data_IF_714889660340
#
_entry.id   IF_714889660340
#
_cell.length_a   1.000
_cell.length_b   1.000
_cell.length_c   1.000
_cell.angle_alpha   90.00
_cell.angle_beta   90.00
_cell.angle_gamma   90.00
#
_symmetry.space_group_name_H-M   'P 1'
#
loop_
_entity.id
_entity.type
_entity.pdbx_description
1 polymer ?
#
# COMPACT_ATOMS: atom_id res chain seq x y z
N UNK A 1 28.21 19.11 -11.11
CA UNK A 1 27.91 18.00 -9.96
C UNK A 1 26.42 17.67 -10.15
N UNK A 2 25.30 18.93 -10.01
CA UNK A 2 24.09 18.57 -9.74
C UNK A 2 23.50 17.53 -11.45
N UNK A 3 24.27 17.92 -12.57
CA UNK A 3 24.15 17.30 -13.71
C UNK A 3 24.86 15.96 -13.76
N UNK A 4 26.24 15.29 -13.32
CA UNK A 4 25.82 14.67 -13.03
C UNK A 4 24.96 13.56 -12.10
N UNK A 5 24.58 13.89 -11.14
CA UNK A 5 23.69 13.07 -10.22
C UNK A 5 22.35 13.23 -11.07
N UNK A 6 22.06 13.84 -12.21
CA UNK A 6 20.37 13.92 -12.44
C UNK A 6 20.63 12.48 -13.51
N UNK A 7 22.23 12.59 -14.04
CA UNK A 7 22.20 11.44 -15.21
C UNK A 7 22.84 10.37 -13.99
N UNK A 8 23.10 9.82 -13.43
CA UNK A 8 22.85 8.88 -12.27
C UNK A 8 22.11 8.27 -12.18
N UNK A 9 21.00 9.16 -11.12
CA UNK A 9 19.76 9.09 -10.99
C UNK A 9 18.94 7.93 -12.27
N UNK A 10 18.92 8.69 -13.89
CA UNK A 10 18.17 8.31 -14.87
C UNK A 10 18.67 7.28 -15.30
N UNK A 11 19.98 6.83 -15.04
CA UNK A 11 20.72 5.73 -15.85
C UNK A 11 20.34 4.29 -14.30
N UNK A 12 19.91 4.83 -13.56
CA UNK A 12 19.52 3.74 -12.22
C UNK A 12 17.89 3.58 -12.83
N UNK A 13 17.79 4.39 -12.88
CA UNK A 13 16.09 3.93 -13.39
C UNK A 13 16.18 3.34 -14.12
N UNK A 14 16.60 2.96 -15.76
CA UNK A 14 16.53 2.78 -16.53
C UNK A 14 17.33 1.08 -16.74
N UNK A 15 17.92 1.28 -15.32
CA UNK A 15 18.44 -0.30 -15.13
C UNK A 15 17.50 -1.19 -14.63
N UNK A 16 16.55 -0.67 -13.30
CA UNK A 16 15.70 -0.72 -12.76
C UNK A 16 14.40 -1.50 -13.84
N UNK A 17 14.45 -0.91 -14.98
CA UNK A 17 13.40 -1.29 -16.01
C UNK A 17 13.62 -2.42 -17.19
N UNK A 18 14.87 -2.73 -16.79
CA UNK A 18 15.83 -3.51 -17.79
C UNK A 18 15.63 -4.64 -17.16
N UNK A 19 16.11 -4.80 -15.36
CA UNK A 19 15.62 -5.92 -14.59
C UNK A 19 14.46 -6.27 -14.43
N UNK A 20 14.59 -7.75 -14.33
CA UNK A 20 13.20 -8.75 -14.12
C UNK A 20 13.35 -8.93 -13.18
N UNK A 21 12.40 -8.71 -12.57
CA UNK A 21 11.61 -8.65 -10.75
C UNK A 21 10.89 -9.48 -10.54
N UNK A 22 11.28 -10.93 -10.32
CA UNK A 22 9.84 -11.58 -10.02
C UNK A 22 9.00 -11.08 -8.88
N UNK A 23 7.40 -11.19 -9.19
CA UNK A 23 6.46 -11.01 -7.87
C UNK A 23 6.99 -11.38 -6.81
N UNK A 24 6.63 -11.58 -5.42
CA UNK A 24 6.30 -11.42 -4.70
C UNK A 24 5.48 -12.92 -4.75
N UNK A 25 5.29 -14.27 -4.26
CA UNK A 25 4.58 -14.86 -4.20
C UNK A 25 3.47 -15.02 -2.85
N UNK A 26 2.32 -15.12 -2.68
CA UNK A 26 1.92 -14.70 -1.46
C UNK A 26 1.80 -16.20 -0.32
N UNK A 27 2.79 -17.02 -0.47
CA UNK A 27 3.27 -18.25 0.54
C UNK A 27 4.63 -17.78 0.92
N UNK A 28 5.39 -16.66 0.26
CA UNK A 28 6.71 -16.58 0.57
C UNK A 28 6.96 -15.47 1.80
N UNK A 29 7.71 -15.55 2.87
CA UNK A 29 7.95 -14.22 3.28
C UNK A 29 9.28 -13.23 3.06
N UNK A 30 8.64 -12.53 3.30
CA UNK A 30 9.30 -10.84 2.66
C UNK A 30 10.63 -11.25 2.99
N UNK A 31 11.27 -11.98 3.89
CA UNK A 31 12.62 -11.96 4.12
C UNK A 31 13.48 -12.78 3.41
N UNK A 32 12.43 -14.60 2.66
CA UNK A 32 12.96 -14.92 1.91
C UNK A 32 13.09 -14.53 0.00
N UNK A 33 12.05 -13.17 0.05
CA UNK A 33 11.63 -12.81 -0.87
C UNK A 33 12.96 -11.90 -1.16
N UNK A 34 12.90 -10.92 -0.46
CA UNK A 34 14.60 -10.28 -0.67
C UNK A 34 15.89 -10.88 -0.69
N UNK A 35 15.96 -11.56 -0.11
CA UNK A 35 17.18 -12.79 -0.14
C UNK A 35 17.18 -13.45 -1.56
N UNK A 36 16.17 -13.73 -2.44
CA UNK A 36 16.25 -14.39 -3.15
C UNK A 36 16.28 -13.39 -4.56
N UNK A 37 15.69 -12.14 -4.18
CA UNK A 37 15.85 -10.44 -5.00
C UNK A 37 17.71 -10.24 -5.33
N UNK A 38 17.90 -10.59 -4.28
CA UNK A 38 19.82 -9.91 -3.65
C UNK A 38 20.11 -11.28 -4.69
N UNK A 39 20.33 -12.76 -4.40
CA UNK A 39 20.82 -13.42 -5.62
C UNK A 39 20.64 -13.50 -6.85
N UNK A 40 19.49 -12.78 -7.41
CA UNK A 40 19.06 -12.81 -8.96
C UNK A 40 20.06 -11.34 -9.22
N UNK A 41 19.80 -10.61 -8.11
CA UNK A 41 20.67 -9.67 -8.50
C UNK A 41 22.46 -9.58 -9.17
N UNK A 42 22.99 -10.51 -7.84
CA UNK A 42 24.54 -10.82 -7.60
C UNK A 42 24.61 -11.68 -8.79
N UNK A 43 23.59 -12.66 -9.75
CA UNK A 43 23.76 -13.46 -10.22
C UNK A 43 23.65 -13.19 -11.83
N UNK A 44 22.85 -11.52 -12.21
CA UNK A 44 22.93 -10.60 -13.42
C UNK A 44 24.01 -9.62 -13.25
N UNK A 45 24.95 -10.19 -12.08
CA UNK A 45 25.81 -8.27 -12.42
C UNK A 45 26.46 -8.46 -13.41
N UNK A 46 26.82 -9.59 -14.21
CA UNK A 46 27.62 -9.94 -15.19
C UNK A 46 27.02 -10.03 -16.76
N UNK A 47 26.41 -10.09 -16.81
CA UNK A 47 25.52 -10.10 -18.20
C UNK A 47 24.38 -8.57 -18.53
N UNK A 48 24.44 -8.57 -19.70
CA UNK A 48 23.51 -7.95 -20.13
C UNK A 48 22.12 -8.12 -20.12
N UNK A 49 21.40 -7.07 -19.83
CA UNK A 49 20.27 -7.68 -19.61
C UNK A 49 19.36 -8.18 -20.87
N UNK A 50 18.05 -8.95 -20.75
CA UNK A 50 17.51 -9.45 -22.04
C UNK A 50 16.65 -8.43 -22.99
N UNK A 51 16.91 -8.02 -24.02
CA UNK A 51 15.54 -7.63 -24.38
C UNK A 51 14.52 -7.95 -24.23
N UNK A 52 13.31 -7.66 -24.02
CA UNK A 52 11.75 -8.43 -23.79
C UNK A 52 11.10 -8.27 -24.57
N UNK A 53 11.41 -9.14 -25.98
CA UNK A 53 9.54 -9.51 -26.56
C UNK A 53 8.75 -10.59 -26.04
N UNK A 54 7.64 -9.39 -25.59
CA UNK A 54 5.98 -10.42 -25.64
C UNK A 54 5.63 -9.92 -25.23
N UNK A 55 4.69 -9.16 -26.56
CA UNK A 55 3.24 -9.48 -26.52
C UNK A 55 2.34 -8.17 -25.73
N UNK A 56 0.89 -7.72 -27.00
CA UNK A 56 -0.02 -6.71 -26.33
C UNK A 56 -0.41 -6.75 -25.28
N UNK A 57 -1.08 -8.13 -24.61
CA UNK A 57 -1.56 -8.13 -23.30
C UNK A 57 -0.85 -7.77 -22.55
N UNK A 58 0.39 -8.05 -22.01
CA UNK A 58 1.11 -7.58 -21.27
C UNK A 58 1.42 -6.20 -21.23
N UNK A 59 1.72 -5.40 -22.27
CA UNK A 59 1.81 -4.31 -22.54
C UNK A 59 0.54 -3.51 -21.90
N UNK A 60 -0.63 -3.57 -21.91
CA UNK A 60 -1.80 -3.26 -22.04
C UNK A 60 -2.50 -3.22 -20.43
N UNK A 61 -2.40 -4.46 -19.73
CA UNK A 61 -2.21 -4.63 -18.08
C UNK A 61 -1.47 -3.99 -17.43
N UNK A 62 -0.09 -3.94 -17.76
CA UNK A 62 1.10 -3.07 -17.64
C UNK A 62 1.23 -1.10 -17.39
N UNK A 63 0.18 -0.99 -18.79
CA UNK A 63 0.38 0.49 -19.14
C UNK A 63 -0.93 0.86 -18.51
N UNK A 64 -2.16 0.37 -18.47
CA UNK A 64 -3.18 0.99 -17.73
C UNK A 64 -3.04 1.06 -16.27
N UNK A 65 -2.46 0.49 -15.63
CA UNK A 65 -2.25 0.64 -13.83
C UNK A 65 -0.42 1.54 -13.42
N UNK A 66 0.39 0.95 -14.58
CA UNK A 66 1.37 2.09 -14.22
C UNK A 66 1.13 3.70 -14.72
N UNK A 67 0.31 3.50 -15.95
CA UNK A 67 0.04 5.09 -16.68
C UNK A 67 -1.06 6.00 -15.49
N UNK A 68 -1.97 4.98 -15.15
CA UNK A 68 -2.36 5.64 -14.13
C UNK A 68 -1.50 6.30 -12.39
N UNK A 69 -1.00 5.84 -11.93
CA UNK A 69 0.11 5.87 -11.16
C UNK A 69 1.28 6.68 -11.45
N UNK A 70 2.24 6.57 -13.03
CA UNK A 70 3.06 7.41 -13.17
C UNK A 70 2.11 9.05 -13.67
N UNK A 71 0.84 9.09 -13.57
CA UNK A 71 0.73 10.43 -14.55
C UNK A 71 0.04 10.92 -12.92
N UNK A 72 -0.23 9.83 -12.02
CA UNK A 72 -0.14 10.49 -10.83
C UNK A 72 1.01 10.96 -9.66
N UNK A 73 2.11 10.92 -10.11
CA UNK A 73 3.18 10.76 -9.97
C UNK A 73 3.93 11.67 -10.48
N UNK A 74 3.47 11.92 -11.37
CA UNK A 74 3.87 13.24 -12.91
C UNK A 74 3.33 14.27 -12.37
N UNK A 75 2.04 14.82 -12.11
CA UNK A 75 1.10 15.33 -11.22
C UNK A 75 1.50 16.03 -10.03
N UNK A 76 1.99 14.50 -9.28
CA UNK A 76 2.85 15.11 -8.16
C UNK A 76 3.80 15.93 -8.20
N UNK A 77 4.74 15.74 -8.79
CA UNK A 77 6.07 16.29 -9.31
C UNK A 77 6.18 17.98 -9.67
N UNK A 78 4.99 17.53 -10.93
CA UNK A 78 4.51 19.09 -11.46
C UNK A 78 4.28 20.31 -10.03
N UNK A 79 3.02 19.76 -9.03
CA UNK A 79 2.67 20.38 -8.10
C UNK A 79 4.01 20.62 -6.64
N UNK A 80 4.61 20.07 -6.75
CA UNK A 80 5.99 19.65 -6.07
C UNK A 80 6.80 21.27 -6.55
N UNK A 81 7.13 20.88 -8.09
CA UNK A 81 7.73 22.01 -8.43
C UNK A 81 7.33 23.31 -8.42
N UNK A 82 5.94 23.69 -8.44
CA UNK A 82 5.74 24.82 -8.25
C UNK A 82 5.15 25.32 -6.51
N UNK A 83 5.79 24.69 -5.90
CA UNK A 83 5.43 25.19 -4.19
C UNK A 83 7.04 25.52 -3.98
N UNK A 84 6.64 26.63 -3.02
CA UNK A 84 8.47 27.27 -2.29
C UNK A 84 8.58 26.82 -1.30
N UNK A 85 9.76 26.75 -0.91
CA UNK A 85 10.11 25.53 0.45
C UNK A 85 9.13 26.04 1.38
N UNK A 86 8.99 27.23 1.46
CA UNK A 86 8.15 27.14 3.18
C UNK A 86 6.50 26.45 2.69
N UNK A 87 6.14 26.96 1.43
CA UNK A 87 4.48 26.39 1.36
C UNK A 87 4.92 24.61 1.57
N UNK A 88 5.89 24.05 0.77
CA UNK A 88 6.65 22.48 1.23
C UNK A 88 6.35 22.06 2.71
N UNK A 89 6.98 22.98 3.66
CA UNK A 89 7.28 22.51 5.13
C UNK A 89 5.92 22.70 5.37
N UNK A 90 4.99 23.13 4.90
CA UNK A 90 3.68 23.26 6.01
C UNK A 90 2.89 22.10 5.37
N UNK A 91 3.64 22.04 4.35
CA UNK A 91 2.77 20.79 3.83
C UNK A 91 3.11 19.36 4.22
N UNK A 92 4.32 19.28 4.82
CA UNK A 92 4.84 18.12 5.34
C UNK A 92 4.06 18.17 6.51
N UNK A 93 4.17 18.80 7.07
CA UNK A 93 3.22 19.61 8.60
C UNK A 93 2.11 18.80 8.77
N UNK A 94 1.72 19.39 7.41
CA UNK A 94 0.42 19.02 7.25
C UNK A 94 -0.44 17.60 7.35
N UNK A 95 0.68 16.73 6.40
CA UNK A 95 0.37 15.14 5.96
C UNK A 95 0.87 14.21 7.13
N UNK A 96 1.60 14.69 7.75
CA UNK A 96 2.11 14.37 8.88
C UNK A 96 1.23 14.26 10.28
N UNK A 97 -0.02 15.39 10.10
CA UNK A 97 -0.64 15.13 10.99
C UNK A 97 -2.03 14.44 10.57
N UNK A 98 -2.02 14.62 9.56
CA UNK A 98 -3.13 13.69 8.59
C UNK A 98 -2.69 11.75 8.72
N UNK A 99 -1.63 11.94 8.47
CA UNK A 99 -1.16 10.39 8.56
C UNK A 99 -1.12 9.84 10.21
N UNK A 100 -0.93 10.58 10.91
CA UNK A 100 -1.54 10.54 12.50
C UNK A 100 -2.76 9.79 12.45
N UNK A 101 -3.54 11.08 12.31
CA UNK A 101 -5.09 10.65 12.48
C UNK A 101 -5.23 9.64 11.91
N UNK A 102 -5.10 9.17 10.45
CA UNK A 102 -5.44 7.89 9.66
C UNK A 102 -4.88 6.58 10.29
N UNK A 103 -3.68 6.34 11.06
CA UNK A 103 -2.98 5.80 12.10
C UNK A 103 -3.74 5.51 13.19
N UNK A 104 -4.79 6.35 13.66
CA UNK A 104 -5.27 6.22 15.18
C UNK A 104 -6.59 5.57 14.67
N UNK A 105 -6.91 5.74 13.52
CA UNK A 105 -8.29 5.55 13.09
C UNK A 105 -8.34 4.03 12.88
N UNK A 106 -7.12 3.41 11.82
CA UNK A 106 -7.11 2.06 11.51
C UNK A 106 -6.72 1.23 12.63
N UNK A 107 -5.44 2.08 13.67
CA UNK A 107 -5.64 1.21 15.04
C UNK A 107 -7.03 0.90 15.38
N UNK A 108 -7.94 1.68 15.99
CA UNK A 108 -9.20 1.95 16.47
C UNK A 108 -10.12 0.64 15.48
N UNK A 109 -9.91 0.54 14.20
CA UNK A 109 -10.62 -0.17 13.82
C UNK A 109 -10.60 -1.36 13.89
N UNK A 110 -9.03 -1.82 13.77
CA UNK A 110 -8.45 -3.26 13.65
C UNK A 110 -8.74 -3.99 15.30
N UNK A 111 -8.84 -2.84 16.69
CA UNK A 111 -9.26 -3.51 17.52
C UNK A 111 -10.70 -4.00 17.76
N UNK A 112 -11.58 -3.45 16.80
CA UNK A 112 -13.04 -3.24 16.72
C UNK A 112 -13.12 -4.98 16.16
N UNK A 113 -12.45 -5.23 15.09
CA UNK A 113 -12.66 -6.40 14.32
C UNK A 113 -11.38 -7.48 15.14
N UNK A 114 -10.92 -6.78 15.92
CA UNK A 114 -9.52 -7.90 16.85
C UNK A 114 -10.90 -8.48 17.27
N UNK A 115 -11.65 -7.20 18.79
CA UNK A 115 -12.52 -7.79 19.75
C UNK A 115 -13.48 -8.70 19.11
N UNK A 116 -14.54 -8.25 18.02
CA UNK A 116 -15.13 -9.03 17.35
C UNK A 116 -15.04 -10.44 16.84
N UNK A 117 -13.96 -10.48 16.30
CA UNK A 117 -13.67 -12.08 16.24
C UNK A 117 -13.37 -12.73 17.28
N UNK A 118 -12.56 -12.55 18.06
CA UNK A 118 -12.49 -12.95 19.56
C UNK A 118 -14.06 -13.29 19.88
N UNK A 119 -14.91 -12.52 20.21
CA UNK A 119 -15.96 -12.59 20.61
C UNK A 119 -16.89 -13.81 19.75
N UNK A 120 -16.61 -13.47 18.62
CA UNK A 120 -17.68 -14.06 17.91
C UNK A 120 -17.03 -15.54 18.11
N UNK A 121 -15.47 -16.24 17.75
CA UNK A 121 -15.40 -17.55 18.48
C UNK A 121 -15.96 -17.94 19.36
N UNK A 122 -15.72 -17.27 20.70
CA UNK A 122 -16.91 -17.96 21.84
C UNK A 122 -18.14 -18.54 21.17
N UNK A 123 -18.36 -17.81 20.38
CA UNK A 123 -20.09 -17.98 20.21
C UNK A 123 -20.43 -19.25 19.31
N UNK A 124 -19.15 -19.99 19.11
CA UNK A 124 -19.20 -21.38 18.31
C UNK A 124 -19.10 -22.62 19.06
N UNK A 125 -19.79 -22.36 19.76
CA UNK A 125 -19.43 -23.51 21.31
C UNK A 125 -21.33 -23.69 21.41
N UNK A 126 -22.27 -22.77 20.54
CA UNK A 126 -23.59 -22.39 21.23
C UNK A 126 -24.51 -22.95 19.79
N UNK A 127 -25.41 -23.62 19.82
CA UNK A 127 -26.47 -23.62 19.11
C UNK A 127 -27.24 -22.81 18.43
N UNK A 128 -27.70 -22.65 17.24
CA UNK A 128 -27.97 -21.64 16.26
C UNK A 128 -29.06 -21.02 17.32
N UNK A 129 -30.07 -21.66 18.48
CA UNK A 129 -31.28 -20.45 18.76
C UNK A 129 -30.58 -19.45 20.03
N UNK A 130 -29.60 -20.06 20.91
CA UNK A 130 -29.14 -18.94 21.53
C UNK A 130 -28.20 -18.07 21.33
N UNK A 131 -27.50 -19.09 20.13
CA UNK A 131 -26.49 -18.02 19.54
C UNK A 131 -26.50 -16.84 19.00
N UNK A 132 -27.93 -17.19 18.23
CA UNK A 132 -28.28 -15.83 17.42
C UNK A 132 -28.62 -13.93 18.19
N UNK A 133 -28.77 -14.11 19.62
CA UNK A 133 -29.48 -13.02 20.38
C UNK A 133 -27.55 -12.50 20.44
N UNK A 134 -26.61 -13.63 20.78
CA UNK A 134 -24.72 -12.63 20.68
C UNK A 134 -24.43 -12.50 19.59
N UNK A 135 -24.96 -12.66 18.58
CA UNK A 135 -24.40 -12.11 17.16
C UNK A 135 -25.00 -11.14 16.90
N UNK A 136 -26.26 -10.90 16.78
CA UNK A 136 -27.36 -10.04 17.18
C UNK A 136 -26.41 -8.41 18.00
N UNK A 137 -25.98 -9.04 18.87
CA UNK A 137 -25.55 -8.25 19.85
C UNK A 137 -24.30 -7.31 19.79
N UNK A 138 -23.14 -8.46 19.35
CA UNK A 138 -22.03 -8.61 18.42
C UNK A 138 -22.07 -6.87 17.23
N UNK A 139 -22.97 -7.41 16.15
CA UNK A 139 -23.52 -6.26 15.33
C UNK A 139 -23.62 -5.21 15.60
N UNK A 140 -24.92 -4.84 16.85
CA UNK A 140 -24.78 -3.86 17.62
C UNK A 140 -23.92 -2.93 17.86
N UNK A 141 -22.78 -4.11 18.69
CA UNK A 141 -21.60 -3.19 19.37
C UNK A 141 -20.70 -2.62 18.06
N UNK A 142 -20.86 -3.42 17.30
CA UNK A 142 -19.41 -2.69 15.94
C UNK A 142 -20.12 -1.47 15.51
N UNK A 143 -21.17 -1.79 15.47
CA UNK A 143 -22.02 -0.31 14.85
C UNK A 143 -22.60 0.87 15.76
N UNK A 144 -22.32 0.77 16.80
CA UNK A 144 -21.91 1.67 17.82
C UNK A 144 -20.73 2.44 18.47
N UNK A 145 -19.74 1.63 17.81
CA UNK A 145 -18.39 1.39 18.32
C UNK A 145 -17.64 3.11 17.85
N UNK A 146 -17.30 3.95 18.75
CA UNK A 146 -16.98 5.45 18.36
C UNK A 146 -15.61 5.48 17.06
N UNK A 147 -14.97 4.51 17.23
CA UNK A 147 -13.91 4.08 15.72
C UNK A 147 -15.05 4.14 14.55
N UNK A 148 -15.60 2.81 14.44
CA UNK A 148 -16.58 2.72 13.44
C UNK A 148 -17.36 4.01 13.27
N UNK A 149 -18.25 4.30 14.00
CA UNK A 149 -19.31 5.84 13.98
C UNK A 149 -18.71 6.69 13.07
N UNK A 150 -17.09 6.89 13.92
CA UNK A 150 -16.26 8.48 13.63
C UNK A 150 -15.99 8.03 11.92
N UNK A 151 -15.47 7.05 11.42
CA UNK A 151 -15.40 6.73 9.65
C UNK A 151 -16.68 7.02 8.98
N UNK A 152 -17.54 5.93 9.14
CA UNK A 152 -19.14 6.35 8.96
C UNK A 152 -19.30 7.21 8.38
N UNK A 153 -19.27 8.64 9.72
CA UNK A 153 -20.13 9.69 9.10
C UNK A 153 -18.78 10.64 8.76
N UNK A 154 -17.55 10.59 8.94
CA UNK A 154 -17.02 11.15 7.87
C UNK A 154 -16.61 10.82 6.23
N UNK A 155 -17.45 9.68 5.56
CA UNK A 155 -17.84 9.70 4.32
C UNK A 155 -18.98 10.52 3.51
N UNK A 156 -19.59 10.54 4.66
CA UNK A 156 -20.96 11.56 4.15
C UNK A 156 -20.87 13.21 4.28
N UNK A 157 -19.66 13.84 4.37
CA UNK A 157 -19.39 15.38 4.51
C UNK A 157 -18.21 15.38 3.51
#
# INVERSE_FOLDING_TARGET
>A
MKHMIHEVILLEKQYWQLVDIPPQELTESSNTYVLKIINLLDEKGGQPPPIKSGGIASLLGATMINVADRTKDQNLHEQIRTKSTDELRKECDRLYIELYKLIRKYLGLRRVVQDLTESFQDTRFYPIVPRYPLLKTMIKRVLRAPAFAEICHEVNE
#
